data_IF_221902406658
#
_entry.id   IF_221902406658
#
_cell.length_a   1.000
_cell.length_b   1.000
_cell.length_c   1.000
_cell.angle_alpha   90.00
_cell.angle_beta   90.00
_cell.angle_gamma   90.00
#
_symmetry.space_group_name_H-M   'P 1'
#
loop_
_entity.id
_entity.type
_entity.pdbx_description
1 polymer ?
#
# COMPACT_ATOMS: atom_id res chain seq x y z
N UNK A 1 -46.02 5.44 4.05
CA UNK A 1 -44.55 4.55 4.52
C UNK A 1 -43.47 3.98 3.70
N UNK A 2 -42.97 4.72 3.37
CA UNK A 2 -41.68 4.06 2.39
C UNK A 2 -40.48 3.60 2.92
N UNK A 3 -40.05 2.42 3.26
CA UNK A 3 -38.99 1.97 4.20
C UNK A 3 -37.56 2.54 3.33
N UNK A 4 -36.29 3.05 4.43
CA UNK A 4 -34.75 3.74 3.65
C UNK A 4 -34.42 3.26 2.93
N UNK A 5 -34.39 3.76 1.60
CA UNK A 5 -33.53 3.75 0.43
C UNK A 5 -31.70 4.16 1.39
N UNK A 6 -31.53 3.79 1.99
CA UNK A 6 -29.99 4.08 3.09
C UNK A 6 -29.03 4.20 1.63
N UNK A 7 -28.36 5.15 1.45
CA UNK A 7 -27.70 5.76 0.16
C UNK A 7 -26.32 4.96 0.07
N UNK A 8 -25.92 3.84 -0.12
CA UNK A 8 -24.37 3.10 -0.46
C UNK A 8 -23.52 4.24 -0.68
N UNK A 9 -23.41 5.34 -0.56
CA UNK A 9 -22.64 6.37 -0.98
C UNK A 9 -20.89 6.62 -0.30
N UNK A 10 -19.83 5.65 -0.88
CA UNK A 10 -18.50 5.99 -0.93
C UNK A 10 -17.57 4.83 -0.45
N UNK A 11 -18.33 3.33 -0.21
CA UNK A 11 -17.48 2.30 -0.12
C UNK A 11 -17.05 1.66 -1.58
N UNK A 12 -16.08 1.75 -1.87
CA UNK A 12 -14.77 0.91 -3.06
C UNK A 12 -14.76 -0.22 -2.45
N UNK A 13 -14.93 -1.52 -3.09
CA UNK A 13 -14.87 -3.12 -2.91
C UNK A 13 -13.32 -3.13 -3.56
N UNK A 14 -12.39 -3.73 -3.40
CA UNK A 14 -10.95 -3.89 -4.39
C UNK A 14 -10.39 -4.78 -4.12
N UNK A 15 -9.63 -6.31 -4.96
CA UNK A 15 -8.00 -6.42 -4.45
C UNK A 15 -7.30 -6.29 -5.01
N UNK A 16 -6.34 -5.95 -3.76
CA UNK A 16 -5.09 -5.35 -3.88
C UNK A 16 -4.11 -5.96 -3.52
N UNK A 17 -3.16 -6.18 -4.46
CA UNK A 17 -1.84 -6.78 -4.51
C UNK A 17 -1.01 -6.27 -3.30
N UNK A 18 -0.62 -6.41 -2.11
CA UNK A 18 -0.19 -5.71 -1.45
C UNK A 18 1.56 -5.86 -1.49
N UNK A 19 2.65 -4.83 -2.02
CA UNK A 19 3.61 -4.72 -2.36
C UNK A 19 4.93 -4.14 -1.39
N UNK A 20 3.58 -2.60 -0.56
CA UNK A 20 4.68 -1.99 0.77
C UNK A 20 3.76 -2.18 1.69
N UNK A 21 4.95 -2.64 2.93
CA UNK A 21 4.35 -2.22 4.27
C UNK A 21 5.48 -1.27 5.04
N UNK A 22 5.17 -0.23 5.25
CA UNK A 22 5.88 0.51 6.17
C UNK A 22 6.32 0.03 7.64
N UNK A 23 7.46 0.32 7.66
CA UNK A 23 7.70 0.53 9.27
C UNK A 23 6.29 1.37 10.19
N UNK A 24 6.08 1.01 11.45
CA UNK A 24 5.68 1.13 12.16
C UNK A 24 5.86 2.65 12.75
N UNK A 25 4.91 3.77 12.73
CA UNK A 25 5.28 5.27 13.58
C UNK A 25 4.54 5.12 14.40
N UNK A 26 5.12 4.91 16.07
CA UNK A 26 4.35 4.79 17.22
C UNK A 26 4.00 6.65 17.20
N UNK A 27 2.82 6.89 17.36
CA UNK A 27 1.95 7.50 17.75
C UNK A 27 1.29 7.83 19.17
N UNK A 28 1.64 8.50 19.76
CA UNK A 28 0.96 8.98 21.33
C UNK A 28 -0.67 8.62 21.09
N UNK A 29 -1.13 8.99 20.03
CA UNK A 29 -2.74 9.58 19.75
C UNK A 29 -3.44 8.35 18.85
N UNK A 30 -2.78 7.61 18.27
CA UNK A 30 -3.51 6.46 17.70
C UNK A 30 -2.71 5.08 18.32
N UNK A 31 -2.18 4.73 18.80
CA UNK A 31 -1.24 3.41 18.91
C UNK A 31 -0.27 3.22 17.37
N UNK A 32 -0.24 2.52 16.97
CA UNK A 32 1.07 1.72 16.16
C UNK A 32 -0.21 1.72 14.80
N UNK A 33 0.23 2.79 13.55
CA UNK A 33 -0.36 2.57 12.19
C UNK A 33 0.29 2.75 11.11
N UNK A 34 0.37 2.06 10.47
CA UNK A 34 1.55 1.94 8.99
C UNK A 34 0.68 2.15 7.81
N UNK A 35 1.62 2.47 6.84
CA UNK A 35 0.69 2.46 5.41
C UNK A 35 1.53 1.39 4.82
N UNK A 36 -0.11 1.24 4.43
CA UNK A 36 0.23 -0.08 3.32
C UNK A 36 -0.09 0.52 2.26
N UNK A 37 0.85 -0.01 0.71
CA UNK A 37 0.67 0.08 -0.57
C UNK A 37 0.78 -1.26 -1.81
N UNK A 38 -0.05 -1.33 -2.18
CA UNK A 38 -0.54 -2.17 -3.20
C UNK A 38 -0.81 -1.74 -4.58
N UNK A 39 -0.86 -2.58 -5.76
CA UNK A 39 -1.79 -2.69 -6.77
C UNK A 39 -2.87 -3.42 -6.72
N UNK A 40 -4.05 -2.44 -7.34
CA UNK A 40 -5.43 -2.53 -7.22
C UNK A 40 -5.47 -4.22 -8.96
N UNK A 41 -6.15 -5.37 -8.69
CA UNK A 41 -6.39 -5.89 -9.63
C UNK A 41 -7.56 -6.33 -10.00
N UNK A 42 -8.46 -5.65 -9.33
CA UNK A 42 -9.59 -5.98 -9.98
C UNK A 42 -10.30 -4.90 -11.07
N UNK A 43 -9.39 -3.95 -11.55
CA UNK A 43 -10.02 -3.15 -12.41
C UNK A 43 -8.62 -3.30 -13.61
N UNK A 44 -8.75 -2.61 -14.98
CA UNK A 44 -8.45 -2.32 -15.91
C UNK A 44 -8.01 -0.88 -16.56
N UNK A 45 -7.31 -0.15 -16.63
CA UNK A 45 -5.99 -0.38 -16.28
C UNK A 45 -5.46 -0.62 -14.66
N UNK A 46 -4.72 -1.50 -14.55
CA UNK A 46 -4.41 -1.86 -12.57
C UNK A 46 -4.27 -0.54 -12.16
N UNK A 47 -4.76 -0.28 -10.70
CA UNK A 47 -3.94 1.01 -10.16
C UNK A 47 -3.57 0.92 -8.87
N UNK A 48 -2.46 2.25 -8.49
CA UNK A 48 -2.48 2.54 -7.45
C UNK A 48 -3.03 1.87 -6.45
N UNK A 49 -3.07 1.98 -4.89
CA UNK A 49 -3.63 1.71 -3.99
C UNK A 49 -2.60 2.02 -2.55
N UNK A 50 -3.05 2.82 -1.87
CA UNK A 50 -1.95 3.37 -0.19
C UNK A 50 -3.62 3.23 0.40
N UNK A 51 -3.16 2.50 1.59
CA UNK A 51 -4.31 2.64 2.86
C UNK A 51 -3.48 2.94 3.96
N UNK A 52 -3.77 3.60 4.09
CA UNK A 52 -3.82 4.20 5.59
C UNK A 52 -5.20 4.90 6.20
N UNK A 53 -5.22 4.93 7.88
CA UNK A 53 -4.29 4.13 8.53
C UNK A 53 -4.63 2.68 8.64
N UNK A 54 -3.41 1.92 8.73
CA UNK A 54 -3.49 0.34 8.74
C UNK A 54 -2.97 -0.14 10.66
N UNK A 55 -4.27 -0.53 11.01
CA UNK A 55 -3.44 -0.84 12.68
C UNK A 55 -3.00 -2.38 12.71
N UNK A 56 -1.90 -2.63 11.97
CA UNK A 56 -1.27 -3.98 11.64
C UNK A 56 -1.89 -4.66 12.68
N UNK A 57 -0.87 -4.73 13.73
CA UNK A 57 -1.25 -5.40 14.97
C UNK A 57 -2.33 -5.62 15.85
N UNK A 58 -3.02 -4.73 15.44
CA UNK A 58 -4.48 -4.62 16.35
C UNK A 58 -5.75 -5.84 15.33
N UNK A 59 -5.21 -5.90 14.36
CA UNK A 59 -5.93 -7.10 13.44
C UNK A 59 -5.95 -8.63 14.46
N UNK A 60 -7.15 -9.05 13.80
CA UNK A 60 -7.03 -10.59 14.17
C UNK A 60 -6.38 -11.15 12.97
N UNK A 61 -5.74 -12.57 13.20
CA UNK A 61 -4.45 -13.27 13.10
C UNK A 61 -4.80 -14.04 11.50
N UNK A 62 -6.32 -14.13 11.17
CA UNK A 62 -7.04 -14.09 10.26
C UNK A 62 -6.49 -12.77 9.24
N UNK A 63 -6.58 -11.58 9.29
CA UNK A 63 -6.74 -10.65 8.84
C UNK A 63 -5.35 -10.22 8.47
N UNK A 64 -4.15 -10.70 9.35
CA UNK A 64 -2.68 -10.09 9.12
C UNK A 64 -2.47 -10.59 7.94
N UNK A 65 -1.87 -9.28 7.07
CA UNK A 65 -1.22 -10.19 5.77
C UNK A 65 -0.02 -10.13 5.46
N UNK A 66 0.65 -10.98 4.45
CA UNK A 66 2.05 -10.45 4.26
C UNK A 66 2.13 -9.64 3.21
N UNK A 67 3.52 -9.45 2.91
CA UNK A 67 3.97 -8.36 1.74
C UNK A 67 3.99 -9.48 0.73
N UNK A 68 3.06 -8.98 -0.59
CA UNK A 68 3.17 -10.20 -1.89
C UNK A 68 1.77 -11.01 -2.10
N UNK A 69 1.19 -10.88 -0.83
CA UNK A 69 -0.39 -11.50 -0.86
C UNK A 69 -0.92 -10.48 -0.76
N UNK A 70 -2.13 -11.40 -2.08
CA UNK A 70 -3.15 -10.56 -2.58
C UNK A 70 -4.55 -10.42 -0.65
N UNK A 71 -5.12 -8.82 -1.02
CA UNK A 71 -6.21 -9.22 -0.36
C UNK A 71 -7.82 -8.66 -0.60
N UNK A 72 -8.84 -8.78 -0.42
CA UNK A 72 -10.02 -8.43 -0.95
C UNK A 72 -10.30 -6.89 0.50
N UNK A 73 -10.59 -6.23 0.42
CA UNK A 73 -11.38 -5.34 1.00
C UNK A 73 -11.89 -4.26 0.58
N UNK A 74 -12.91 -3.62 1.50
CA UNK A 74 -13.96 -2.57 1.36
C UNK A 74 -12.90 -1.16 1.65
N UNK A 75 -12.70 0.06 0.72
CA UNK A 75 -12.09 1.41 1.29
C UNK A 75 -12.81 2.42 0.74
N UNK A 76 -12.97 3.52 1.56
CA UNK A 76 -13.14 4.75 1.13
C UNK A 76 -12.18 6.24 0.87
N UNK A 77 -12.53 6.81 -0.35
CA UNK A 77 -11.88 7.81 -0.58
C UNK A 77 -11.87 8.90 0.58
N UNK A 78 -11.05 9.37 1.23
CA UNK A 78 -10.64 10.06 2.43
C UNK A 78 -10.57 11.83 1.78
N UNK A 79 -10.70 12.89 2.65
CA UNK A 79 -10.71 14.18 2.07
C UNK A 79 -9.80 14.58 2.27
N UNK A 80 -8.76 14.55 3.02
CA UNK A 80 -7.69 14.98 3.84
C UNK A 80 -6.19 14.50 3.00
N UNK A 81 -6.62 13.50 2.51
CA UNK A 81 -4.78 12.77 1.24
C UNK A 81 -5.33 13.04 0.17
N UNK A 82 -4.96 14.13 -0.13
CA UNK A 82 -4.93 14.33 -2.12
C UNK A 82 -4.42 13.20 -2.93
N UNK A 83 -3.73 12.71 -2.55
CA UNK A 83 -3.28 11.41 -3.39
C UNK A 83 -4.11 11.02 -3.91
N UNK A 84 -4.49 10.35 -5.29
CA UNK A 84 -4.87 10.02 -5.74
C UNK A 84 -5.06 8.72 -5.89
N UNK A 85 -4.02 7.82 -5.00
CA UNK A 85 -3.98 6.48 -4.70
C UNK A 85 -4.40 6.29 -3.30
N UNK A 86 -4.88 7.66 -2.55
CA UNK A 86 -5.04 7.21 -1.04
C UNK A 86 -6.30 6.30 -0.73
N UNK A 87 -6.36 5.66 0.20
CA UNK A 87 -8.25 5.06 0.57
C UNK A 87 -7.28 4.91 1.99
N UNK A 88 -8.61 5.51 2.85
CA UNK A 88 -9.25 4.33 4.16
C UNK A 88 -9.64 3.37 4.12
N UNK A 89 -8.81 2.09 4.32
CA UNK A 89 -9.73 0.73 4.56
C UNK A 89 -10.48 0.64 5.46
N UNK A 90 -11.47 -0.36 5.46
CA UNK A 90 -12.56 -0.70 6.58
C UNK A 90 -11.82 -2.28 6.56
N UNK A 91 -11.38 -2.12 7.94
CA UNK A 91 -10.28 -2.89 8.51
C UNK A 91 -10.80 -3.82 9.02
N UNK A 92 -12.10 -4.11 9.27
CA UNK A 92 -12.89 -5.73 9.34
C UNK A 92 -13.49 -6.54 8.26
N UNK A 93 -13.26 -5.46 6.71
CA UNK A 93 -14.12 -6.55 5.64
C UNK A 93 -12.42 -6.93 4.79
N UNK A 94 -11.07 -7.24 5.97
CA UNK A 94 -10.08 -7.68 4.89
C UNK A 94 -10.37 -9.10 4.99
N UNK A 95 -9.83 -9.29 3.76
CA UNK A 95 -9.95 -11.17 3.77
C UNK A 95 -8.61 -11.50 2.78
N UNK A 96 -7.94 -12.54 3.07
CA UNK A 96 -6.82 -12.56 2.88
C UNK A 96 -6.96 -13.69 1.74
N UNK A 97 -6.27 -13.36 0.80
CA UNK A 97 -6.20 -14.41 -0.85
C UNK A 97 -4.77 -15.12 -0.97
N UNK A 98 -4.24 -15.38 -2.14
CA UNK A 98 -3.36 -15.82 -2.48
C UNK A 98 -2.13 -15.00 -2.19
N UNK A 99 -1.20 -15.85 -1.74
CA UNK A 99 0.66 -15.30 -1.69
C UNK A 99 1.16 -15.72 -2.76
N UNK A 100 2.00 -14.42 -3.65
CA UNK A 100 2.86 -14.11 -4.75
C UNK A 100 3.46 -15.04 -4.15
N UNK A 101 4.19 -16.14 -5.00
CA UNK A 101 5.98 -16.71 -4.82
C UNK A 101 6.72 -15.93 -5.23
N UNK A 102 8.13 -16.38 -5.39
CA UNK A 102 9.34 -15.71 -5.44
C UNK A 102 9.56 -16.28 -6.75
N UNK A 103 9.16 -18.04 -7.54
CA UNK A 103 9.29 -18.74 -8.28
C UNK A 103 9.70 -18.12 -9.81
N UNK A 104 10.33 -18.62 -10.55
CA UNK A 104 11.06 -18.34 -11.57
C UNK A 104 11.32 -16.62 -12.30
N UNK A 105 12.28 -16.41 -11.39
CA UNK A 105 13.07 -15.41 -11.26
C UNK A 105 11.93 -14.27 -11.24
N UNK A 106 11.07 -14.16 -10.30
CA UNK A 106 10.13 -13.02 -9.47
C UNK A 106 9.14 -12.82 -10.90
N UNK A 107 9.08 -13.32 -12.06
CA UNK A 107 8.27 -13.19 -13.30
C UNK A 107 6.86 -12.46 -13.38
N UNK A 108 5.93 -13.72 -11.97
CA UNK A 108 4.74 -12.81 -11.93
C UNK A 108 4.87 -11.36 -10.94
N UNK A 109 5.85 -11.28 -10.56
CA UNK A 109 5.73 -9.92 -9.43
C UNK A 109 6.29 -8.99 -10.44
N UNK A 110 7.09 -9.15 -11.12
CA UNK A 110 7.50 -8.30 -12.58
C UNK A 110 6.22 -8.15 -13.21
N UNK A 111 5.79 -8.93 -13.69
CA UNK A 111 4.24 -8.94 -14.63
C UNK A 111 3.57 -7.46 -13.60
N UNK A 112 3.08 -7.86 -12.44
CA UNK A 112 2.74 -6.32 -12.07
C UNK A 112 2.83 -5.51 -12.02
N UNK A 113 3.98 -5.13 -11.62
CA UNK A 113 5.05 -3.69 -11.55
C UNK A 113 5.06 -3.16 -12.73
N UNK A 114 5.57 -3.88 -13.42
CA UNK A 114 6.03 -3.23 -14.88
C UNK A 114 5.12 -2.15 -15.83
N UNK A 115 3.90 -2.27 -15.44
CA UNK A 115 2.93 -0.81 -15.97
C UNK A 115 3.01 0.61 -15.02
N UNK A 116 3.83 0.12 -14.37
CA UNK A 116 4.49 1.45 -13.36
C UNK A 116 5.08 1.79 -13.33
N UNK A 117 5.76 1.27 -14.73
CA UNK A 117 7.67 1.74 -13.83
C UNK A 117 7.60 3.06 -14.62
N UNK A 118 8.32 3.74 -14.09
CA UNK A 118 9.04 5.24 -14.52
C UNK A 118 10.35 5.34 -15.35
N UNK A 119 10.55 6.19 -16.47
CA UNK A 119 11.23 6.43 -16.91
C UNK A 119 12.85 6.85 -15.73
N UNK A 120 12.13 7.30 -14.73
CA UNK A 120 13.15 8.33 -13.70
C UNK A 120 12.50 9.11 -13.07
N UNK A 121 13.15 8.92 -11.73
CA UNK A 121 12.56 10.15 -10.29
C UNK A 121 13.01 11.87 -10.84
N UNK A 122 13.60 11.60 -11.36
CA UNK A 122 14.34 13.62 -11.55
C UNK A 122 14.22 13.67 -12.97
N UNK A 123 13.78 13.17 -14.23
CA UNK A 123 14.19 13.22 -15.06
C UNK A 123 12.58 13.63 -16.09
N UNK A 124 12.64 14.04 -17.47
CA UNK A 124 11.43 14.31 -18.09
C UNK A 124 10.66 13.19 -18.12
N UNK A 125 9.13 13.12 -18.04
CA UNK A 125 8.22 11.93 -17.70
C UNK A 125 8.13 11.63 -15.99
N UNK A 126 9.46 11.83 -15.79
CA UNK A 126 9.56 11.13 -13.78
C UNK A 126 8.75 11.26 -12.55
N UNK A 127 8.87 10.75 -11.76
CA UNK A 127 7.88 10.46 -10.60
C UNK A 127 8.02 12.11 -10.24
N UNK A 128 8.86 12.73 -9.96
CA UNK A 128 8.70 14.07 -9.57
C UNK A 128 7.71 15.12 -10.64
N UNK A 129 7.40 14.97 -11.86
CA UNK A 129 6.78 15.36 -12.64
C UNK A 129 5.17 15.70 -12.52
N UNK A 130 4.92 13.50 -12.28
CA UNK A 130 3.68 13.63 -12.00
C UNK A 130 3.02 13.68 -10.48
N UNK A 131 4.35 13.91 -9.69
CA UNK A 131 3.97 14.36 -8.26
C UNK A 131 3.72 15.71 -7.95
N UNK A 132 3.96 16.68 -8.68
CA UNK A 132 3.84 18.26 -9.39
C UNK A 132 2.13 18.34 -9.94
N UNK A 133 1.90 17.56 -10.72
CA UNK A 133 0.88 17.26 -11.51
C UNK A 133 -0.37 17.20 -10.44
N UNK A 134 -0.21 15.60 -10.01
CA UNK A 134 -1.21 15.13 -9.69
C UNK A 134 -1.29 14.87 -7.92
N UNK A 135 -0.52 14.66 -7.77
CA UNK A 135 0.16 14.41 -6.01
C UNK A 135 0.50 12.88 -6.01
N UNK A 136 0.30 12.16 -7.25
CA UNK A 136 0.99 10.72 -7.15
C UNK A 136 2.17 10.18 -6.27
N UNK A 137 2.23 9.93 -5.36
CA UNK A 137 2.98 9.41 -4.15
C UNK A 137 3.85 8.13 -4.66
N UNK A 138 3.71 7.16 -5.77
CA UNK A 138 3.90 5.62 -5.83
C UNK A 138 4.58 5.88 -7.08
N UNK A 139 5.45 4.87 -7.37
CA UNK A 139 6.08 4.53 -8.57
C UNK A 139 6.91 3.51 -8.60
N UNK A 140 7.15 3.11 -9.35
CA UNK A 140 8.27 2.07 -9.69
C UNK A 140 9.29 2.14 -10.71
N UNK A 141 10.96 2.38 -9.99
CA UNK A 141 11.92 2.44 -11.21
C UNK A 141 12.24 1.09 -11.25
N UNK A 142 13.22 1.35 -12.54
CA UNK A 142 14.30 0.46 -12.95
C UNK A 142 15.57 1.16 -12.67
N UNK A 143 16.80 0.80 -11.81
CA UNK A 143 18.19 1.63 -11.56
C UNK A 143 18.43 0.69 -13.10
N UNK A 144 19.72 1.84 -13.64
CA UNK A 144 19.79 1.85 -14.89
C UNK A 144 21.08 1.05 -14.56
N UNK A 145 22.18 0.49 -13.14
CA UNK A 145 23.20 0.11 -13.10
C UNK A 145 23.03 -0.01 -11.55
N UNK A 146 23.38 -1.32 -10.84
CA UNK A 146 23.61 -1.70 -9.25
C UNK A 146 25.09 -1.35 -9.20
N UNK A 147 25.44 -0.58 -8.33
CA UNK A 147 26.74 -0.91 -7.84
C UNK A 147 26.95 -1.62 -7.08
N UNK A 148 26.72 -1.16 -5.84
CA UNK A 148 26.38 -2.15 -4.92
C UNK A 148 25.24 -2.19 -3.91
N UNK A 149 25.14 -3.15 -2.84
CA UNK A 149 24.23 -3.41 -1.89
C UNK A 149 24.58 -3.30 -0.23
N UNK A 150 24.51 -2.73 0.33
CA UNK A 150 25.06 -2.94 1.64
C UNK A 150 23.69 -3.10 2.95
N UNK A 151 23.73 -3.87 3.72
CA UNK A 151 22.81 -4.57 5.08
C UNK A 151 23.12 -4.47 6.41
N UNK A 152 22.47 -3.16 6.69
CA UNK A 152 23.03 -2.93 8.22
C UNK A 152 21.86 -3.07 8.71
N UNK A 153 22.23 -3.82 10.37
CA UNK A 153 21.07 -4.16 11.44
C UNK A 153 20.70 -2.67 11.73
N UNK A 154 19.51 -2.68 11.90
CA UNK A 154 19.35 -1.30 12.82
C UNK A 154 19.87 -1.37 14.39
N UNK A 155 20.58 -0.23 14.53
CA UNK A 155 21.11 -0.46 16.09
C UNK A 155 20.15 -0.35 17.31
N UNK A 156 19.95 -1.16 18.02
CA UNK A 156 18.89 -1.46 19.60
C UNK A 156 19.26 -0.08 20.06
N UNK A 157 18.61 0.72 19.38
CA UNK A 157 18.55 2.43 21.17
C UNK A 157 18.16 1.66 22.34
N UNK A 158 18.55 2.31 23.21
CA UNK A 158 18.22 2.01 24.72
C UNK A 158 16.86 1.72 25.22
N UNK A 159 16.68 0.48 25.52
CA UNK A 159 14.99 0.25 25.65
C UNK A 159 15.06 1.39 26.63
N UNK A 160 14.02 1.84 25.92
CA UNK A 160 13.24 2.86 27.25
C UNK A 160 13.05 2.29 28.50
N UNK A 161 13.33 2.63 29.73
CA UNK A 161 13.33 1.98 30.73
C UNK A 161 11.57 2.44 31.56
N UNK A 162 10.70 1.36 31.17
CA UNK A 162 9.67 1.33 31.64
C UNK A 162 9.27 0.77 33.05
N UNK A 163 9.90 1.96 33.84
CA UNK A 163 9.43 1.50 35.25
C UNK A 163 7.93 1.52 35.53
#
# INVERSE_FOLDING_TARGET
>A
MGHDGIAHHGRIRMTVLVTVKAYPTVSDKYGEAVCVAGIRTDVIPHEWVRLFPVHFRDLPREQQFRKWEFIELEARRGSEDRRPESYRPILDTIQRGRFMETGKDWAERRWHLEPFLQPSVCGPGGVHERRRADNTSLAVIEPREVFDFSVEPRPVGPRANVA
#
